data_IF_450001031041
#
_entry.id   IF_450001031041
#
_cell.length_a   1.000
_cell.length_b   1.000
_cell.length_c   1.000
_cell.angle_alpha   90.00
_cell.angle_beta   90.00
_cell.angle_gamma   90.00
#
_symmetry.space_group_name_H-M   'P 1'
#
loop_
_entity.id
_entity.type
_entity.pdbx_description
1 polymer ?
#
# COMPACT_ATOMS: atom_id res chain seq x y z
N UNK A 1 -0.10 -45.52 -21.97
CA UNK A 1 1.17 -46.60 -21.44
C UNK A 1 2.45 -46.27 -22.41
N UNK A 2 3.25 -45.61 -21.47
CA UNK A 2 4.28 -46.12 -20.97
C UNK A 2 5.30 -46.59 -21.79
N UNK A 3 6.02 -45.89 -22.45
CA UNK A 3 7.64 -46.19 -22.89
C UNK A 3 8.83 -45.33 -23.22
N UNK A 4 9.69 -44.78 -22.36
CA UNK A 4 11.12 -44.30 -22.56
C UNK A 4 11.61 -42.89 -22.41
N UNK A 5 11.47 -42.66 -21.39
CA UNK A 5 12.73 -42.08 -20.85
C UNK A 5 13.08 -41.89 -19.55
N UNK A 6 14.20 -42.64 -19.31
CA UNK A 6 14.73 -42.93 -18.03
C UNK A 6 16.55 -42.29 -18.47
N UNK A 7 17.07 -41.55 -17.71
CA UNK A 7 18.75 -41.09 -17.31
C UNK A 7 18.91 -40.48 -18.38
N UNK A 8 19.59 -39.73 -17.75
CA UNK A 8 21.10 -38.86 -17.81
C UNK A 8 21.25 -37.63 -16.60
N UNK A 9 21.60 -38.00 -15.41
CA UNK A 9 22.11 -37.51 -14.50
C UNK A 9 23.90 -37.52 -14.74
N UNK A 10 24.31 -36.77 -15.28
CA UNK A 10 25.79 -36.77 -14.96
C UNK A 10 26.31 -35.37 -13.90
N UNK A 11 27.18 -36.48 -13.41
CA UNK A 11 28.06 -35.83 -12.14
C UNK A 11 28.77 -34.77 -12.30
N UNK A 12 29.23 -33.46 -11.77
CA UNK A 12 30.19 -32.50 -11.88
C UNK A 12 30.87 -32.57 -10.42
N UNK A 13 31.75 -32.54 -10.54
CA UNK A 13 32.25 -32.65 -8.86
C UNK A 13 32.87 -31.00 -9.08
N UNK A 14 32.83 -30.40 -7.97
CA UNK A 14 33.00 -29.24 -7.38
C UNK A 14 34.27 -28.78 -6.14
N UNK A 15 35.31 -28.82 -6.03
CA UNK A 15 36.50 -28.62 -5.07
C UNK A 15 36.43 -26.93 -4.44
N UNK A 16 36.41 -26.61 -3.33
CA UNK A 16 35.91 -25.68 -2.08
C UNK A 16 37.22 -24.94 -2.30
N UNK A 17 37.05 -23.19 -2.38
CA UNK A 17 37.63 -22.28 -2.29
C UNK A 17 36.50 -20.98 -1.90
N UNK A 18 37.38 -20.29 -0.98
CA UNK A 18 37.34 -18.81 0.07
C UNK A 18 36.35 -18.69 0.07
N UNK A 19 34.77 -18.91 1.67
CA UNK A 19 34.12 -18.15 2.04
C UNK A 19 34.87 -17.92 3.75
N UNK A 20 35.96 -17.70 4.06
CA UNK A 20 36.48 -17.52 5.32
C UNK A 20 36.72 -15.95 5.77
N UNK A 21 36.10 -15.04 4.97
CA UNK A 21 36.40 -13.39 4.64
C UNK A 21 35.41 -12.90 5.03
N UNK A 22 34.30 -12.78 4.69
CA UNK A 22 32.89 -12.43 5.25
C UNK A 22 32.11 -13.20 5.93
N UNK A 23 32.16 -13.45 7.29
CA UNK A 23 31.92 -15.01 8.15
C UNK A 23 32.36 -14.03 9.47
N UNK A 24 33.35 -13.18 9.11
CA UNK A 24 33.94 -12.43 10.38
C UNK A 24 33.41 -10.79 10.89
N UNK A 25 33.05 -10.72 9.89
CA UNK A 25 32.41 -8.73 10.07
C UNK A 25 31.14 -9.24 10.87
N UNK A 26 30.17 -10.35 11.14
CA UNK A 26 29.09 -9.90 12.17
C UNK A 26 28.89 -10.81 12.98
N UNK A 27 30.00 -11.46 13.80
CA UNK A 27 30.42 -11.75 14.81
C UNK A 27 30.94 -10.72 16.03
N UNK A 28 31.47 -9.89 15.22
CA UNK A 28 32.03 -8.77 16.27
C UNK A 28 31.64 -7.88 16.86
N UNK A 29 29.95 -7.69 15.98
CA UNK A 29 29.28 -6.76 16.58
C UNK A 29 28.10 -7.53 18.38
N UNK A 30 28.16 -8.99 18.04
CA UNK A 30 27.55 -9.02 19.24
C UNK A 30 28.43 -9.81 20.43
N UNK A 31 29.71 -9.20 20.42
CA UNK A 31 30.11 -9.70 21.39
C UNK A 31 30.95 -8.41 22.95
N UNK A 32 30.19 -7.24 22.05
CA UNK A 32 30.62 -6.36 22.96
C UNK A 32 29.24 -5.65 23.93
N UNK A 33 28.51 -6.71 24.28
CA UNK A 33 27.44 -5.66 25.01
C UNK A 33 27.20 -7.02 26.07
N UNK A 34 28.60 -7.79 26.84
CA UNK A 34 28.40 -8.85 27.98
C UNK A 34 30.00 -9.02 28.62
N UNK A 35 30.10 -7.62 29.14
CA UNK A 35 30.94 -7.86 30.45
C UNK A 35 31.13 -6.25 31.71
N UNK A 36 30.72 -6.75 32.90
CA UNK A 36 30.72 -5.98 33.94
C UNK A 36 30.04 -5.89 34.99
N UNK A 37 30.00 -6.31 36.11
CA UNK A 37 30.65 -6.49 37.47
C UNK A 37 30.23 -5.80 38.39
N UNK A 38 29.76 -6.90 39.35
CA UNK A 38 29.10 -6.95 40.13
C UNK A 38 29.59 -5.56 41.23
N UNK A 39 29.34 -4.70 42.33
CA UNK A 39 30.01 -4.61 43.54
C UNK A 39 28.62 -4.62 44.92
N UNK A 40 28.90 -4.82 45.99
CA UNK A 40 27.68 -4.43 46.98
C UNK A 40 28.03 -3.31 48.10
N UNK A 41 27.11 -3.37 48.75
CA UNK A 41 26.92 -2.27 49.93
C UNK A 41 26.65 -0.82 50.07
N UNK A 42 25.81 -0.30 50.21
CA UNK A 42 25.82 -0.25 51.69
C UNK A 42 23.87 0.21 51.93
N UNK A 43 23.37 -0.09 53.11
CA UNK A 43 22.03 0.70 53.59
C UNK A 43 22.13 1.74 54.34
N UNK A 44 21.00 2.70 53.44
CA UNK A 44 20.65 3.71 54.66
C UNK A 44 19.23 4.19 54.49
N UNK A 45 18.84 4.07 55.63
CA UNK A 45 17.01 4.41 55.83
C UNK A 45 17.37 5.89 55.71
N UNK A 46 16.32 6.36 54.99
CA UNK A 46 15.56 7.95 55.50
C UNK A 46 14.04 8.17 54.44
N UNK A 47 12.98 7.59 55.07
CA UNK A 47 11.75 8.45 55.23
C UNK A 47 11.23 8.46 53.96
N UNK A 48 9.83 7.96 53.59
CA UNK A 48 8.78 8.88 53.55
C UNK A 48 8.74 10.14 53.04
N UNK A 49 8.35 10.12 51.91
CA UNK A 49 7.64 11.28 50.99
C UNK A 49 6.55 10.99 49.90
N UNK A 50 5.28 10.92 50.47
CA UNK A 50 4.45 10.24 49.32
C UNK A 50 4.18 11.13 48.64
N UNK A 51 4.93 11.21 47.31
CA UNK A 51 4.31 12.05 45.86
C UNK A 51 3.68 10.95 45.69
N UNK A 52 1.97 12.07 45.63
CA UNK A 52 0.72 11.41 45.00
C UNK A 52 0.81 11.39 43.67
N UNK A 53 0.91 9.90 42.74
CA UNK A 53 0.84 9.92 42.02
C UNK A 53 -0.85 9.78 41.36
N UNK A 54 -0.67 10.74 40.69
CA UNK A 54 -2.08 11.24 40.60
C UNK A 54 -2.43 10.38 39.01
N UNK A 55 -2.82 9.17 39.49
CA UNK A 55 -3.79 8.13 38.61
C UNK A 55 -5.22 9.42 37.56
N UNK A 56 -4.10 9.44 36.31
CA UNK A 56 -4.36 10.22 35.25
C UNK A 56 -5.50 9.06 34.80
N UNK A 57 -6.37 8.64 35.15
CA UNK A 57 -7.62 7.65 34.52
C UNK A 57 -7.93 8.86 33.31
N UNK A 58 -6.93 8.42 32.51
CA UNK A 58 -7.63 8.72 30.77
C UNK A 58 -8.95 8.04 30.35
N UNK A 59 -10.08 8.88 30.21
CA UNK A 59 -11.38 8.18 29.59
C UNK A 59 -10.81 8.23 28.38
N UNK A 60 -10.69 6.96 27.79
CA UNK A 60 -10.51 6.53 26.46
C UNK A 60 -11.64 7.25 26.22
N UNK A 61 -11.36 7.94 24.36
CA UNK A 61 -12.29 8.82 23.63
C UNK A 61 -13.95 7.28 23.27
N UNK A 62 -14.85 8.32 23.44
CA UNK A 62 -15.69 7.04 23.19
C UNK A 62 -15.57 6.46 21.76
N UNK A 63 -15.92 4.96 21.63
CA UNK A 63 -15.83 4.09 20.25
C UNK A 63 -16.18 4.68 19.30
N UNK A 64 -14.92 4.81 18.36
CA UNK A 64 -15.26 5.03 16.63
C UNK A 64 -15.11 3.76 16.15
N UNK A 65 -16.20 3.90 15.39
CA UNK A 65 -16.78 2.74 14.41
C UNK A 65 -16.35 3.05 13.11
N UNK A 66 -15.83 4.30 12.67
CA UNK A 66 -15.73 4.56 10.85
C UNK A 66 -14.25 5.15 10.21
N UNK A 67 -14.12 5.47 9.88
CA UNK A 67 -13.19 6.10 8.96
C UNK A 67 -13.06 7.42 9.07
N UNK A 68 -11.47 8.11 9.52
CA UNK A 68 -11.47 9.43 9.29
C UNK A 68 -11.36 10.10 7.70
N UNK A 69 -12.42 11.61 7.47
CA UNK A 69 -12.32 11.65 5.79
C UNK A 69 -11.23 12.69 6.07
N UNK A 70 -10.22 12.85 6.82
CA UNK A 70 -9.01 13.71 6.65
C UNK A 70 -7.94 13.61 7.47
N UNK A 71 -6.78 14.05 7.05
CA UNK A 71 -5.59 13.93 7.68
C UNK A 71 -5.88 14.74 9.08
N UNK A 72 -4.64 14.88 10.40
CA UNK A 72 -4.69 15.82 11.49
C UNK A 72 -4.21 17.08 11.01
N UNK A 73 -4.35 18.23 11.81
CA UNK A 73 -3.52 18.98 11.81
C UNK A 73 -2.31 19.08 12.06
N UNK A 74 -1.51 17.82 12.80
CA UNK A 74 0.01 17.91 13.07
C UNK A 74 0.31 16.89 11.76
N UNK A 75 -0.27 16.59 10.37
CA UNK A 75 -0.09 15.67 9.79
C UNK A 75 0.82 17.26 8.40
N UNK A 76 1.11 16.92 7.65
CA UNK A 76 1.40 17.98 6.24
C UNK A 76 1.26 16.72 5.19
N UNK A 77 1.31 16.87 3.72
CA UNK A 77 1.38 16.91 2.61
C UNK A 77 3.13 17.39 2.50
N UNK A 78 3.76 15.83 1.75
CA UNK A 78 5.29 16.75 1.62
C UNK A 78 5.34 17.59 0.09
N UNK A 79 6.39 18.33 0.23
CA UNK A 79 5.94 19.11 -1.45
C UNK A 79 6.30 18.25 -2.58
N UNK A 80 6.35 18.50 -3.73
CA UNK A 80 6.32 17.80 -4.62
C UNK A 80 7.87 17.89 -5.21
N UNK A 81 8.60 16.99 -5.44
CA UNK A 81 9.23 16.41 -5.87
C UNK A 81 9.92 17.78 -7.45
N UNK A 82 10.75 18.34 -7.79
CA UNK A 82 11.17 19.48 -8.70
C UNK A 82 11.82 18.33 -9.66
N UNK A 83 10.89 18.21 -11.18
CA UNK A 83 11.35 17.56 -12.22
C UNK A 83 12.62 18.16 -12.92
N UNK A 84 13.90 17.60 -13.31
CA UNK A 84 14.12 18.22 -14.43
C UNK A 84 13.89 18.25 -15.72
N UNK A 85 14.80 19.04 -16.25
CA UNK A 85 13.75 19.20 -17.90
C UNK A 85 13.86 18.06 -18.96
N UNK A 86 14.86 16.92 -18.27
CA UNK A 86 14.95 15.93 -19.34
C UNK A 86 13.15 14.85 -18.68
N UNK A 87 13.46 15.35 -17.41
CA UNK A 87 12.18 14.29 -17.09
C UNK A 87 10.73 14.80 -16.55
N UNK A 88 10.85 16.48 -17.66
CA UNK A 88 9.68 16.83 -18.04
C UNK A 88 9.29 16.47 -19.37
N UNK A 89 10.94 16.75 -20.44
CA UNK A 89 10.46 16.23 -21.74
C UNK A 89 9.53 14.54 -21.84
N UNK A 90 10.33 14.00 -20.59
CA UNK A 90 9.71 12.44 -20.82
C UNK A 90 8.50 12.35 -20.32
N UNK A 91 8.03 13.36 -19.44
CA UNK A 91 6.50 13.55 -18.82
C UNK A 91 5.43 13.43 -20.08
N UNK A 92 6.09 14.54 -21.04
CA UNK A 92 5.45 15.08 -22.34
C UNK A 92 5.39 14.39 -23.40
N UNK A 93 6.11 13.55 -23.28
CA UNK A 93 6.21 12.44 -24.56
C UNK A 93 4.77 11.32 -23.60
N UNK A 94 5.15 10.77 -22.45
CA UNK A 94 3.96 9.94 -22.07
C UNK A 94 2.07 10.71 -22.41
N UNK A 95 2.38 11.63 -21.79
CA UNK A 95 1.12 12.75 -21.93
C UNK A 95 0.44 12.53 -23.67
N UNK A 96 1.40 12.74 -24.23
CA UNK A 96 0.76 13.35 -25.75
C UNK A 96 0.40 11.81 -26.11
N UNK A 97 1.22 10.75 -25.74
CA UNK A 97 0.76 8.94 -26.39
C UNK A 97 -0.99 8.67 -25.65
N UNK A 98 -1.02 9.42 -24.61
CA UNK A 98 -2.54 9.04 -24.12
C UNK A 98 -2.98 10.00 -24.50
N UNK A 99 -2.80 11.16 -24.96
CA UNK A 99 -3.78 12.24 -25.58
C UNK A 99 -4.10 12.10 -26.61
N UNK A 100 -3.78 11.38 -27.50
CA UNK A 100 -4.01 11.01 -28.82
C UNK A 100 -5.41 10.48 -29.42
N UNK A 101 -6.47 10.79 -29.95
CA UNK A 101 -7.58 10.84 -30.34
C UNK A 101 -7.64 9.36 -30.84
N UNK A 102 -6.40 8.72 -31.47
CA UNK A 102 -6.70 7.75 -32.07
C UNK A 102 -6.30 6.08 -31.34
N UNK A 103 -5.81 6.47 -30.52
CA UNK A 103 -5.40 5.40 -29.55
C UNK A 103 -6.16 4.43 -29.23
N UNK A 104 -5.90 3.29 -29.15
CA UNK A 104 -6.62 2.19 -29.18
C UNK A 104 -5.89 1.31 -27.23
N UNK A 105 -6.35 0.78 -26.91
CA UNK A 105 -6.20 -0.32 -25.78
C UNK A 105 -6.43 -1.50 -25.85
N UNK A 106 -5.84 -2.56 -25.31
CA UNK A 106 -6.59 -4.02 -24.85
C UNK A 106 -7.48 -4.07 -23.79
N UNK A 107 -8.34 -5.11 -24.11
CA UNK A 107 -9.52 -5.74 -23.12
C UNK A 107 -9.12 -6.56 -22.01
N UNK A 108 -7.97 -6.79 -22.03
CA UNK A 108 -7.29 -7.95 -21.40
C UNK A 108 -5.64 -7.95 -21.20
N UNK A 109 -4.89 -8.13 -20.14
CA UNK A 109 -3.28 -8.68 -20.55
C UNK A 109 -3.11 -9.65 -21.42
N UNK A 110 -3.80 -10.29 -22.03
CA UNK A 110 -3.44 -11.65 -22.96
C UNK A 110 -3.70 -10.70 -24.09
N UNK A 111 -4.26 -10.30 -24.28
CA UNK A 111 -4.89 -8.97 -25.52
C UNK A 111 -3.93 -8.15 -25.58
N UNK A 112 -2.88 -7.54 -24.40
CA UNK A 112 -1.86 -6.28 -24.44
C UNK A 112 -0.57 -7.11 -25.18
N UNK A 113 -0.60 -8.42 -24.34
CA UNK A 113 0.58 -9.20 -25.00
C UNK A 113 0.70 -9.56 -26.23
N UNK A 114 0.00 -10.03 -27.04
CA UNK A 114 -0.20 -9.99 -28.43
C UNK A 114 -0.79 -8.93 -29.32
N UNK A 115 -0.80 -7.84 -28.38
CA UNK A 115 -0.63 -6.26 -29.62
C UNK A 115 -2.26 -6.64 -30.01
N UNK A 116 -2.87 -7.20 -29.27
CA UNK A 116 -4.67 -6.79 -29.99
C UNK A 116 -5.43 -5.58 -29.40
N UNK A 117 -5.11 -4.53 -29.57
CA UNK A 117 -5.82 -3.00 -29.28
C UNK A 117 -7.32 -3.13 -29.89
N UNK A 118 -8.18 -2.73 -29.52
CA UNK A 118 -9.99 -2.79 -30.03
C UNK A 118 -10.65 -1.70 -29.59
N UNK A 119 -10.58 -1.10 -28.32
CA UNK A 119 -11.06 0.03 -27.78
C UNK A 119 -10.63 1.18 -27.22
N UNK A 120 -11.40 2.11 -27.36
CA UNK A 120 -10.84 3.45 -26.85
C UNK A 120 -11.23 3.71 -25.75
N UNK A 121 -10.50 4.98 -25.24
CA UNK A 121 -10.27 5.24 -23.79
C UNK A 121 -11.60 5.49 -23.29
N UNK A 122 -11.90 4.84 -22.45
CA UNK A 122 -13.18 5.69 -21.75
C UNK A 122 -13.44 6.89 -20.82
N UNK A 123 -14.36 7.87 -20.16
CA UNK A 123 -14.23 8.93 -19.80
C UNK A 123 -13.70 8.52 -18.04
N UNK A 124 -14.05 7.34 -17.63
CA UNK A 124 -13.65 6.82 -16.55
C UNK A 124 -11.83 6.40 -16.34
N UNK A 125 -11.54 6.00 -17.57
CA UNK A 125 -9.82 5.54 -17.93
C UNK A 125 -9.44 7.00 -17.64
N UNK A 126 -9.86 8.03 -18.55
CA UNK A 126 -9.42 9.52 -18.87
C UNK A 126 -9.11 9.77 -17.65
N UNK A 127 -9.79 10.05 -16.69
CA UNK A 127 -9.94 10.23 -15.12
C UNK A 127 -8.92 9.53 -14.40
N UNK A 128 -8.37 8.42 -14.99
CA UNK A 128 -7.40 7.97 -14.01
C UNK A 128 -6.10 8.21 -14.74
N UNK A 129 -6.16 8.15 -15.78
CA UNK A 129 -4.78 9.09 -16.50
C UNK A 129 -4.24 10.18 -16.08
N UNK A 130 -4.23 10.72 -15.14
CA UNK A 130 -3.23 11.72 -14.22
C UNK A 130 -1.86 12.09 -14.77
N UNK A 131 -1.75 13.39 -14.55
CA UNK A 131 -0.24 14.05 -13.91
C UNK A 131 0.87 12.67 -13.16
N UNK A 132 0.09 12.66 -12.26
CA UNK A 132 0.68 11.82 -11.14
C UNK A 132 0.77 10.13 -11.69
N UNK A 133 -0.36 9.82 -12.38
CA UNK A 133 -0.13 8.58 -12.84
C UNK A 133 1.12 8.31 -14.01
N UNK A 134 1.05 9.40 -14.49
CA UNK A 134 2.09 9.06 -15.46
C UNK A 134 3.42 9.11 -14.53
N UNK A 135 3.64 10.28 -14.01
CA UNK A 135 5.16 10.36 -12.77
C UNK A 135 5.07 9.48 -12.12
N UNK A 136 4.08 8.05 -11.34
CA UNK A 136 4.38 6.90 -11.19
C UNK A 136 5.09 6.12 -11.93
N UNK A 137 4.71 6.13 -13.16
CA UNK A 137 5.06 4.50 -13.63
C UNK A 137 6.39 5.08 -14.26
N UNK A 138 6.88 6.62 -14.80
CA UNK A 138 7.94 7.26 -15.15
C UNK A 138 8.78 6.73 -13.79
N UNK A 139 8.65 6.72 -12.55
CA UNK A 139 9.79 6.65 -11.54
C UNK A 139 9.55 5.10 -11.77
N UNK A 140 8.97 4.23 -12.00
CA UNK A 140 8.93 2.97 -11.70
C UNK A 140 9.23 2.28 -12.72
N UNK A 141 9.69 2.59 -14.21
CA UNK A 141 10.51 2.45 -14.94
C UNK A 141 11.77 3.27 -15.10
N UNK A 142 12.17 4.03 -14.10
CA UNK A 142 13.58 4.63 -14.02
C UNK A 142 13.44 5.31 -15.22
N UNK A 143 12.67 6.24 -15.70
CA UNK A 143 12.42 7.13 -16.94
C UNK A 143 12.45 6.90 -18.10
N UNK A 144 12.54 5.60 -18.37
CA UNK A 144 12.23 4.67 -19.42
C UNK A 144 10.72 4.84 -20.27
N UNK A 145 10.89 5.80 -21.23
CA UNK A 145 9.33 6.18 -21.67
C UNK A 145 8.30 5.21 -22.36
N UNK A 146 9.16 4.09 -23.18
CA UNK A 146 8.76 3.30 -23.82
C UNK A 146 7.90 2.33 -22.93
N UNK A 147 8.91 2.06 -21.86
CA UNK A 147 8.36 0.70 -20.79
C UNK A 147 7.06 1.47 -19.65
N UNK A 148 7.05 2.88 -19.63
CA UNK A 148 6.27 3.47 -18.57
C UNK A 148 4.99 3.45 -19.88
N UNK A 149 4.58 4.12 -20.97
CA UNK A 149 3.89 3.65 -21.87
C UNK A 149 2.95 2.14 -21.62
N UNK A 150 4.00 1.07 -22.12
CA UNK A 150 3.05 -0.37 -22.12
C UNK A 150 2.92 -0.80 -21.02
N UNK A 151 3.49 -0.27 -19.89
CA UNK A 151 2.72 -0.36 -18.39
C UNK A 151 1.43 -0.23 -17.92
N UNK A 152 1.23 1.56 -18.41
CA UNK A 152 -0.01 1.97 -18.34
C UNK A 152 -0.64 1.41 -19.25
N UNK A 153 -0.50 0.88 -20.25
CA UNK A 153 -1.52 0.22 -21.45
C UNK A 153 -2.18 -1.23 -20.84
N UNK A 154 -0.80 -1.59 -20.26
CA UNK A 154 -1.24 -3.04 -19.77
C UNK A 154 -1.88 -2.89 -18.30
N UNK A 155 -2.02 -2.41 -17.69
CA UNK A 155 -2.38 -1.55 -16.80
C UNK A 155 -3.65 -1.37 -16.83
N UNK A 156 -4.23 -0.52 -17.96
CA UNK A 156 -5.58 -0.23 -18.22
C UNK A 156 -6.35 -1.59 -18.43
N UNK A 157 -5.86 -2.51 -19.24
CA UNK A 157 -6.45 -3.65 -20.01
C UNK A 157 -6.03 -4.69 -18.53
N UNK A 158 -5.90 -4.98 -17.54
CA UNK A 158 -5.86 -5.17 -16.95
C UNK A 158 -7.06 -4.32 -15.25
N UNK A 159 -7.21 -3.79 -15.73
CA UNK A 159 -8.52 -3.10 -14.92
C UNK A 159 -9.49 -3.39 -15.45
N UNK A 160 -9.52 -3.25 -16.97
CA UNK A 160 -10.71 -3.63 -17.50
C UNK A 160 -11.44 -5.28 -17.44
N UNK A 161 -10.37 -5.98 -17.50
CA UNK A 161 -10.57 -7.59 -16.68
C UNK A 161 -10.76 -7.71 -15.52
N UNK A 162 -10.03 -7.36 -15.09
CA UNK A 162 -10.15 -7.46 -13.65
C UNK A 162 -11.72 -6.72 -12.93
N UNK A 163 -11.98 -6.01 -13.79
CA UNK A 163 -13.70 -5.22 -13.39
C UNK A 163 -13.28 -4.31 -12.39
N UNK A 164 -12.96 -3.41 -12.60
CA UNK A 164 -12.77 -2.26 -11.88
C UNK A 164 -12.21 -0.95 -12.85
N UNK A 165 -12.73 -0.69 -13.99
CA UNK A 165 -12.28 0.28 -14.99
C UNK A 165 -13.43 1.02 -14.69
N UNK A 166 -14.81 1.15 -14.24
CA UNK A 166 -15.66 1.88 -13.85
C UNK A 166 -15.67 2.95 -12.86
N UNK A 167 -16.42 4.40 -13.32
CA UNK A 167 -16.10 5.30 -12.44
C UNK A 167 -16.34 5.10 -10.69
N UNK A 168 -17.49 4.20 -10.64
CA UNK A 168 -18.53 4.26 -9.73
C UNK A 168 -18.12 3.14 -8.92
N UNK A 169 -18.19 2.41 -7.70
CA UNK A 169 -18.15 1.14 -6.99
C UNK A 169 -19.27 0.46 -7.42
N UNK A 170 -20.61 1.23 -7.30
CA UNK A 170 -21.94 0.05 -8.09
C UNK A 170 -21.79 -0.34 -9.52
N UNK A 171 -20.75 0.21 -10.37
CA UNK A 171 -20.97 -0.20 -11.91
C UNK A 171 -20.08 -0.79 -12.43
N UNK A 172 -18.79 -1.34 -11.22
CA UNK A 172 -17.80 -2.50 -11.01
C UNK A 172 -18.06 -3.31 -10.80
N UNK A 173 -17.24 -4.37 -11.89
CA UNK A 173 -17.54 -5.90 -11.51
C UNK A 173 -17.32 -6.74 -9.91
N UNK A 174 -16.14 -6.00 -9.66
CA UNK A 174 -15.28 -6.35 -8.18
C UNK A 174 -15.64 -4.89 -7.33
N UNK A 175 -17.04 -4.82 -6.53
CA UNK A 175 -17.47 -4.04 -5.89
C UNK A 175 -17.81 -4.49 -3.95
N UNK A 176 -18.08 -3.13 -3.22
CA UNK A 176 -18.03 -3.69 -2.27
C UNK A 176 -19.36 -4.55 -1.61
N UNK A 177 -19.97 -4.95 -2.34
CA UNK A 177 -21.18 -5.95 -2.10
C UNK A 177 -20.21 -7.71 -2.35
N UNK A 178 -19.91 -7.49 -3.75
CA UNK A 178 -18.64 -8.59 -3.85
C UNK A 178 -18.46 -9.43 -3.17
N UNK A 179 -16.82 -7.96 -2.33
CA UNK A 179 -15.96 -8.48 -1.34
C UNK A 179 -16.45 -8.07 0.21
N UNK A 180 -17.54 -7.95 0.79
CA UNK A 180 -18.17 -7.37 1.93
C UNK A 180 -17.70 -8.37 2.96
N UNK A 181 -17.95 -10.02 2.86
CA UNK A 181 -18.35 -10.69 3.05
C UNK A 181 -16.69 -11.20 3.83
N UNK A 182 -15.44 -10.82 2.97
CA UNK A 182 -13.91 -10.98 3.16
C UNK A 182 -13.83 -10.14 4.18
N UNK A 183 -14.22 -8.89 4.49
CA UNK A 183 -14.24 -8.08 5.64
C UNK A 183 -14.83 -7.96 7.01
N UNK A 184 -15.54 -8.88 7.05
CA UNK A 184 -16.67 -9.40 8.42
C UNK A 184 -16.21 -9.09 9.51
N UNK A 185 -14.75 -10.05 9.65
CA UNK A 185 -13.67 -10.01 11.10
C UNK A 185 -12.68 -8.34 10.81
N UNK A 186 -12.85 -7.13 9.65
CA UNK A 186 -11.81 -6.30 9.97
C UNK A 186 -10.46 -6.75 9.50
N UNK A 187 -10.31 -7.55 8.88
CA UNK A 187 -8.87 -7.52 8.94
C UNK A 187 -8.10 -6.96 7.32
N UNK A 188 -8.81 -5.94 7.01
CA UNK A 188 -8.15 -4.60 6.29
C UNK A 188 -9.15 -3.94 6.75
N UNK A 189 -8.38 -2.46 7.40
CA UNK A 189 -8.94 -1.36 7.95
C UNK A 189 -8.31 -0.48 7.32
N UNK A 190 -9.06 0.78 6.74
CA UNK A 190 -8.61 2.23 6.63
C UNK A 190 -9.27 2.82 7.75
N UNK A 191 -8.01 3.55 8.16
CA UNK A 191 -8.49 4.54 9.40
C UNK A 191 -6.96 5.72 9.63
N UNK A 192 -7.14 6.57 9.28
CA UNK A 192 -6.73 7.41 9.65
C UNK A 192 -5.55 8.17 8.89
N UNK A 193 -4.66 8.97 9.18
CA UNK A 193 -3.28 9.16 8.31
C UNK A 193 -1.89 9.52 8.93
N UNK A 194 -1.64 9.20 8.64
CA UNK A 194 0.54 9.15 8.98
C UNK A 194 0.89 10.68 8.98
N UNK A 195 1.93 11.22 9.54
CA UNK A 195 2.51 12.49 9.55
C UNK A 195 3.21 12.97 8.43
N UNK A 196 3.12 12.23 7.12
CA UNK A 196 2.86 12.98 5.68
C UNK A 196 1.89 13.00 4.94
N UNK A 197 0.85 12.64 5.60
CA UNK A 197 -0.93 12.91 5.08
C UNK A 197 -1.11 11.64 3.99
N UNK A 198 -0.06 10.33 4.11
CA UNK A 198 -0.61 8.85 3.93
C UNK A 198 -1.61 8.82 4.45
N UNK A 199 -2.86 8.24 3.50
CA UNK A 199 -3.94 7.36 4.13
C UNK A 199 -3.40 5.65 5.00
N UNK A 200 -3.99 5.39 6.03
CA UNK A 200 -3.24 4.70 6.78
C UNK A 200 -4.29 2.85 6.47
N UNK A 201 -3.75 1.91 5.76
CA UNK A 201 -4.73 0.74 5.47
C UNK A 201 -3.84 -0.13 6.11
N UNK A 202 -4.82 -0.67 7.35
CA UNK A 202 -4.34 -2.08 8.48
C UNK A 202 -4.27 -3.49 7.78
N UNK A 203 -3.34 -3.94 7.76
CA UNK A 203 -3.60 -5.13 7.17
C UNK A 203 -3.54 -6.61 8.64
N UNK A 204 -4.48 -7.46 8.91
CA UNK A 204 -4.63 -7.77 10.06
C UNK A 204 -4.55 -9.26 9.93
N UNK A 205 -3.77 -9.83 9.06
CA UNK A 205 -3.40 -11.27 8.76
C UNK A 205 -3.97 -12.31 9.35
N UNK A 206 -3.59 -11.98 10.76
CA UNK A 206 -4.43 -12.74 12.19
C UNK A 206 -5.69 -12.73 12.08
N UNK A 207 -6.77 -11.98 11.62
CA UNK A 207 -8.23 -12.12 11.68
C UNK A 207 -8.61 -12.93 10.21
N UNK A 208 -7.82 -13.70 9.62
CA UNK A 208 -8.39 -14.21 8.06
C UNK A 208 -9.85 -14.97 8.56
N UNK A 209 -10.80 -14.95 7.74
CA UNK A 209 -12.43 -15.17 8.15
C UNK A 209 -12.62 -15.93 7.13
N UNK A 210 -12.29 -16.29 5.64
CA UNK A 210 -12.28 -17.06 4.85
C UNK A 210 -11.47 -18.20 4.10
N UNK A 211 -11.88 -18.75 3.39
CA UNK A 211 -10.55 -19.89 2.85
C UNK A 211 -10.12 -19.54 1.70
N UNK A 212 -8.97 -19.48 0.98
CA UNK A 212 -8.77 -19.09 0.46
C UNK A 212 -9.66 -19.44 -1.30
N UNK A 213 -9.16 -17.40 -1.88
CA UNK A 213 -10.31 -17.97 -2.97
C UNK A 213 -9.73 -16.91 -3.94
N UNK A 214 -9.69 -16.47 -5.07
CA UNK A 214 -9.75 -15.65 -6.05
C UNK A 214 -10.88 -14.13 -4.98
N UNK A 215 -11.52 -14.37 -4.45
CA UNK A 215 -12.36 -13.12 -3.83
C UNK A 215 -11.36 -12.42 -3.19
N UNK A 216 -10.33 -13.30 -2.29
CA UNK A 216 -9.38 -12.61 -0.98
C UNK A 216 -8.26 -11.80 -1.91
N UNK A 217 -8.73 -12.04 -3.26
CA UNK A 217 -7.34 -11.00 -4.06
C UNK A 217 -8.43 -9.78 -4.29
N UNK A 218 -9.49 -10.04 -5.24
CA UNK A 218 -10.59 -9.00 -5.44
C UNK A 218 -10.96 -8.28 -4.49
N UNK A 219 -10.96 -8.88 -2.77
CA UNK A 219 -10.90 -7.83 -1.65
C UNK A 219 -9.43 -6.95 -1.24
N UNK A 220 -8.50 -7.21 -1.76
CA UNK A 220 -7.16 -6.47 -1.13
C UNK A 220 -7.41 -5.83 -2.42
N UNK A 221 -7.10 -5.98 -3.81
CA UNK A 221 -7.45 -4.95 -5.15
C UNK A 221 -8.95 -3.70 -4.52
N UNK A 222 -9.80 -3.94 -4.31
CA UNK A 222 -10.65 -3.36 -3.54
C UNK A 222 -10.31 -2.51 -2.89
N UNK A 223 -9.88 -3.01 -1.14
CA UNK A 223 -9.31 -1.90 -0.27
C UNK A 223 -8.16 -1.22 -0.89
N UNK A 224 -7.37 -1.08 -1.71
CA UNK A 224 -6.02 -0.80 -2.41
C UNK A 224 -7.04 0.36 -3.31
N UNK A 225 -7.80 0.59 -4.33
CA UNK A 225 -8.40 1.59 -5.15
C UNK A 225 -9.34 1.99 -3.55
N UNK A 226 -9.65 1.80 -2.60
CA UNK A 226 -10.39 2.44 -1.41
C UNK A 226 -9.22 3.53 -0.83
N UNK A 227 -8.53 2.79 -0.15
CA UNK A 227 -7.24 3.86 0.45
C UNK A 227 -7.11 4.80 -0.55
N UNK A 228 -7.08 4.80 -2.19
CA UNK A 228 -6.52 5.27 -2.90
C UNK A 228 -7.25 6.42 -3.45
N UNK A 229 -8.82 6.13 -3.07
CA UNK A 229 -10.15 7.49 -2.76
C UNK A 229 -10.16 8.08 -1.70
N UNK A 230 -9.16 7.90 -0.47
CA UNK A 230 -8.62 8.65 0.55
C UNK A 230 -8.00 9.28 0.61
N UNK A 231 -7.19 9.33 -0.31
CA UNK A 231 -5.60 10.01 -0.63
C UNK A 231 -6.05 11.66 -0.49
N UNK A 232 -5.42 13.02 0.45
CA UNK A 232 -5.81 14.32 0.33
C UNK A 232 -5.15 14.80 -0.91
N UNK A 233 -5.27 16.04 -1.41
CA UNK A 233 -4.49 16.69 -2.07
C UNK A 233 -3.10 16.52 -1.97
N UNK A 234 -2.92 16.40 -3.25
CA UNK A 234 -0.73 16.69 -3.42
C UNK A 234 0.11 15.17 -2.48
N UNK A 235 -1.23 14.24 -2.20
CA UNK A 235 -0.43 13.36 -1.76
C UNK A 235 -1.15 11.64 -2.87
N UNK A 236 -0.30 10.85 -3.29
CA UNK A 236 -0.51 9.73 -4.51
C UNK A 236 -0.27 8.06 -3.44
N UNK A 237 0.62 8.29 -2.31
CA UNK A 237 1.04 7.01 -1.23
C UNK A 237 0.23 6.55 -0.31
N UNK A 238 0.49 5.45 0.02
CA UNK A 238 -0.50 4.80 0.74
C UNK A 238 0.87 4.53 2.41
N UNK A 239 0.25 4.48 3.50
CA UNK A 239 0.86 4.01 4.67
C UNK A 239 0.58 2.65 5.03
N UNK A 240 1.22 0.91 5.04
CA UNK A 240 0.65 -0.16 5.66
C UNK A 240 0.78 -0.03 6.84
N UNK A 241 -0.12 -0.60 7.58
CA UNK A 241 0.26 -1.06 9.04
C UNK A 241 -0.09 -2.54 9.28
N UNK A 242 0.47 -2.99 9.48
CA UNK A 242 0.65 -4.68 9.27
C UNK A 242 1.03 -5.08 10.64
N UNK A 243 -0.08 -5.94 11.26
CA UNK A 243 -0.07 -6.48 12.32
C UNK A 243 -0.33 -8.05 12.31
N UNK A 244 0.91 -8.79 12.55
CA UNK A 244 0.38 -10.23 12.25
C UNK A 244 0.49 -10.72 13.72
N UNK A 245 -0.06 -10.03 14.38
CA UNK A 245 -0.82 -10.88 15.55
C UNK A 245 -2.35 -11.96 15.45
N UNK A 246 -1.47 -13.01 15.73
CA UNK A 246 -2.92 -14.04 15.83
C UNK A 246 -4.17 -13.80 16.91
N UNK A 247 -5.56 -13.90 15.94
CA UNK A 247 -6.37 -13.20 16.62
C UNK A 247 -7.13 -14.04 17.08
N UNK A 248 -7.79 -14.23 18.02
CA UNK A 248 -9.44 -15.44 18.29
C UNK A 248 -10.37 -15.47 17.60
N UNK A 249 -10.96 -14.45 17.04
CA UNK A 249 -11.69 -13.95 15.99
C UNK A 249 -10.89 -14.39 14.58
N UNK A 250 -11.30 -15.09 13.32
CA UNK A 250 -10.54 -15.35 11.78
C UNK A 250 -10.20 -16.43 12.67
N UNK A 251 -10.14 -17.79 12.92
CA UNK A 251 -9.31 -19.01 12.89
C UNK A 251 -9.56 -19.86 11.68
N UNK A 252 -9.25 -19.53 10.74
CA UNK A 252 -8.86 -20.58 9.87
C UNK A 252 -7.52 -20.65 10.02
N UNK A 253 -7.32 -21.74 10.82
CA UNK A 253 -5.91 -21.54 11.30
C UNK A 253 -4.29 -21.01 10.28
N UNK A 254 -3.87 -20.30 10.84
CA UNK A 254 -2.24 -20.05 10.51
C UNK A 254 -1.86 -20.74 9.11
N UNK A 255 -2.12 -21.06 8.01
CA UNK A 255 -2.14 -21.68 6.98
C UNK A 255 -1.39 -20.40 6.08
N UNK A 256 0.10 -20.53 5.64
CA UNK A 256 0.63 -19.97 4.65
C UNK A 256 -0.66 -19.76 3.41
N UNK A 257 -0.74 -18.46 3.14
CA UNK A 257 -1.48 -18.62 1.72
C UNK A 257 -0.99 -19.67 0.49
N UNK A 258 -1.60 -20.33 -0.52
CA UNK A 258 -1.11 -20.98 -1.51
C UNK A 258 0.30 -19.85 -2.11
N UNK A 259 0.73 -20.41 -2.60
CA UNK A 259 2.04 -19.72 -3.56
C UNK A 259 1.58 -19.37 -4.57
N UNK A 260 0.60 -19.89 -5.52
CA UNK A 260 0.06 -19.33 -6.71
C UNK A 260 -0.82 -17.98 -6.25
N UNK A 261 -1.82 -17.85 -5.11
CA UNK A 261 -2.12 -16.82 -4.98
C UNK A 261 -0.93 -15.54 -4.56
N UNK A 262 -0.22 -15.55 -3.64
CA UNK A 262 1.21 -15.15 -2.88
C UNK A 262 2.08 -14.76 -4.68
N UNK A 263 2.12 -15.16 -5.53
CA UNK A 263 2.72 -14.75 -6.60
C UNK A 263 1.57 -14.45 -7.88
N UNK A 264 0.34 -14.38 -7.18
CA UNK A 264 -0.64 -13.15 -7.92
C UNK A 264 -0.50 -11.98 -7.41
N UNK A 265 -1.03 -11.96 -6.21
CA UNK A 265 -0.75 -10.21 -5.27
C UNK A 265 0.65 -10.01 -5.83
N UNK A 266 1.52 -10.51 -5.75
CA UNK A 266 2.92 -9.87 -6.04
C UNK A 266 2.84 -9.12 -7.57
N UNK A 267 2.07 -9.64 -8.28
CA UNK A 267 2.17 -9.27 -9.34
C UNK A 267 1.16 -8.63 -10.03
N UNK A 268 0.08 -8.32 -9.31
CA UNK A 268 -0.62 -6.87 -9.20
C UNK A 268 0.18 -5.79 -8.45
N UNK A 269 0.64 -6.03 -7.39
CA UNK A 269 1.15 -5.00 -6.57
C UNK A 269 2.46 -4.04 -7.07
N UNK A 270 3.36 -4.97 -7.83
CA UNK A 270 4.79 -4.62 -8.72
C UNK A 270 4.38 -4.66 -9.88
N UNK A 271 3.16 -4.51 -10.77
CA UNK A 271 3.18 -4.48 -12.13
C UNK A 271 2.09 -2.81 -12.36
N UNK A 272 0.84 -3.47 -11.34
CA UNK A 272 -0.01 -2.16 -11.44
C UNK A 272 -0.81 -1.56 -10.53
N UNK A 273 0.64 -1.18 -9.26
CA UNK A 273 0.16 -0.46 -8.32
C UNK A 273 1.80 0.32 -7.92
N UNK A 274 2.16 0.86 -9.23
CA UNK A 274 3.66 1.57 -8.97
C UNK A 274 3.86 2.37 -8.18
N UNK A 275 5.26 2.43 -7.06
CA UNK A 275 4.99 3.65 -6.14
C UNK A 275 3.91 4.33 -5.49
N UNK A 276 2.79 3.63 -5.21
CA UNK A 276 1.81 3.66 -4.54
C UNK A 276 2.67 3.37 -2.81
N UNK A 277 3.48 2.47 -2.49
CA UNK A 277 3.92 2.32 -0.88
C UNK A 277 4.70 3.26 -0.48
N UNK A 278 4.17 3.95 0.67
CA UNK A 278 4.93 5.33 1.27
C UNK A 278 5.35 4.44 1.82
N UNK A 279 5.29 4.15 2.94
CA UNK A 279 5.92 3.55 4.25
C UNK A 279 4.94 2.22 4.91
N UNK A 280 5.56 1.20 5.46
CA UNK A 280 5.16 0.24 5.77
C UNK A 280 5.67 -0.05 7.03
N UNK A 281 4.47 -0.46 8.01
CA UNK A 281 5.10 -0.20 9.79
C UNK A 281 4.25 -1.94 9.70
N UNK A 282 5.58 -2.80 9.99
CA UNK A 282 5.44 -3.84 11.14
C UNK A 282 5.47 -4.32 12.35
N UNK A 283 4.45 -4.84 12.76
CA UNK A 283 4.44 -5.21 14.33
C UNK A 283 3.88 -6.31 14.22
N UNK A 284 4.48 -7.24 15.86
CA UNK A 284 4.47 -8.12 16.24
C UNK A 284 4.80 -9.78 15.27
N UNK A 285 5.66 -8.89 14.69
CA UNK A 285 6.29 -10.07 13.90
C UNK A 285 6.45 -11.46 14.33
N UNK A 286 5.89 -12.31 13.97
CA UNK A 286 6.49 -14.15 14.80
C UNK A 286 7.91 -14.29 14.22
N UNK A 287 8.92 -15.06 15.33
CA UNK A 287 9.94 -15.16 14.86
C UNK A 287 9.81 -15.81 13.47
N UNK A 288 9.16 -16.56 12.84
CA UNK A 288 8.98 -17.36 11.38
C UNK A 288 8.92 -16.06 10.34
N UNK A 289 8.02 -15.22 10.94
CA UNK A 289 7.46 -13.92 9.80
C UNK A 289 9.63 -13.28 9.53
N UNK A 290 9.96 -13.16 10.35
CA UNK A 290 11.20 -12.77 9.92
C UNK A 290 11.80 -13.50 8.96
N UNK A 291 12.44 -14.91 9.05
CA UNK A 291 12.19 -15.82 7.93
C UNK A 291 11.67 -15.40 6.69
N UNK A 292 10.54 -15.20 6.38
CA UNK A 292 9.98 -14.80 5.51
C UNK A 292 10.36 -13.69 5.25
N UNK A 293 10.03 -12.40 5.85
CA UNK A 293 11.03 -11.32 5.04
C UNK A 293 12.39 -11.65 4.87
N UNK A 294 13.22 -12.13 5.44
CA UNK A 294 14.31 -12.22 4.33
C UNK A 294 14.37 -13.15 3.32
N UNK A 295 13.60 -14.06 3.36
CA UNK A 295 13.18 -14.66 1.96
C UNK A 295 12.72 -13.63 0.70
N UNK A 296 11.79 -12.38 1.17
CA UNK A 296 11.22 -11.77 -0.16
C UNK A 296 12.34 -10.43 -0.17
N UNK A 297 13.11 -10.11 1.25
CA UNK A 297 14.23 -9.19 0.88
C UNK A 297 14.93 -9.01 -0.38
N UNK A 298 15.74 -9.97 -1.30
CA UNK A 298 16.34 -9.61 -2.41
C UNK A 298 15.51 -9.81 -3.82
N UNK A 299 14.07 -9.50 -3.60
CA UNK A 299 12.99 -9.15 -4.18
C UNK A 299 12.52 -7.74 -4.31
N UNK A 300 12.83 -7.28 -3.19
CA UNK A 300 12.35 -5.94 -2.41
C UNK A 300 13.38 -5.10 -3.05
N UNK A 301 13.08 -3.92 -3.90
CA UNK A 301 13.92 -3.01 -4.30
C UNK A 301 14.67 -1.79 -3.39
N UNK A 302 15.62 -1.62 -3.12
CA UNK A 302 16.65 -0.83 -2.28
C UNK A 302 15.62 -0.03 -1.60
N UNK A 303 14.83 1.19 -2.82
CA UNK A 303 14.18 1.91 -2.22
C UNK A 303 12.79 1.40 -1.36
N UNK A 304 12.41 0.47 -1.55
CA UNK A 304 11.31 0.12 -1.14
C UNK A 304 11.78 -0.64 0.20
N UNK A 305 12.90 -0.73 0.61
CA UNK A 305 13.73 -1.16 2.11
C UNK A 305 13.47 -0.10 2.66
N UNK A 306 14.15 0.95 2.54
CA UNK A 306 14.11 2.17 3.22
C UNK A 306 12.72 2.87 3.91
N UNK A 307 11.28 2.17 3.45
CA UNK A 307 10.30 2.17 3.65
C UNK A 307 9.59 1.07 4.46
N UNK A 308 10.14 0.54 5.08
CA UNK A 308 10.32 -0.87 5.92
C UNK A 308 10.48 -0.42 7.27
N UNK A 309 9.68 -0.24 8.11
CA UNK A 309 9.85 0.10 9.76
C UNK A 309 9.13 -0.90 10.46
N UNK A 310 10.73 -1.99 10.99
CA UNK A 310 10.24 -3.04 12.18
C UNK A 310 10.61 -2.37 13.65
N UNK A 311 9.47 -3.07 14.35
CA UNK A 311 9.66 -2.75 15.76
C UNK A 311 9.93 -1.54 16.54
N UNK A 312 9.68 -0.41 15.81
CA UNK A 312 9.66 0.76 16.15
C UNK A 312 7.83 1.21 16.72
N UNK A 313 6.96 1.96 17.77
CA UNK A 313 6.53 2.66 18.20
C UNK A 313 5.81 3.43 16.82
N UNK A 314 4.44 2.88 16.71
CA UNK A 314 3.87 3.74 15.28
C UNK A 314 3.59 5.11 15.68
N UNK A 315 3.43 5.39 16.66
CA UNK A 315 3.22 7.20 17.13
C UNK A 315 4.44 7.91 16.61
N UNK A 316 5.52 7.20 16.38
CA UNK A 316 6.50 8.17 15.62
C UNK A 316 6.29 8.94 14.37
N UNK A 317 5.43 7.37 13.72
CA UNK A 317 5.08 7.76 12.24
C UNK A 317 3.94 8.60 12.17
N UNK A 318 2.42 8.07 13.31
CA UNK A 318 1.30 8.35 12.67
C UNK A 318 0.65 9.06 14.16
N UNK A 319 -0.16 10.33 13.80
CA UNK A 319 -0.48 11.51 14.69
C UNK A 319 -1.10 10.57 15.82
N UNK A 320 -1.07 10.25 17.27
CA UNK A 320 -1.46 9.70 18.10
C UNK A 320 -3.38 10.02 17.97
N UNK A 321 -3.77 11.07 17.98
CA UNK A 321 -5.31 11.18 17.54
C UNK A 321 -5.60 10.38 16.12
N UNK A 322 -4.75 9.99 15.32
CA UNK A 322 -5.13 9.21 14.26
C UNK A 322 -4.73 7.71 13.88
N UNK A 323 -4.07 7.00 15.63
CA UNK A 323 -3.75 6.14 15.53
C UNK A 323 -4.60 5.05 16.33
N UNK A 324 -5.20 4.15 15.81
CA UNK A 324 -5.63 3.10 16.96
C UNK A 324 -5.06 2.70 18.27
N UNK A 325 -5.72 2.75 19.41
CA UNK A 325 -5.09 2.59 20.90
C UNK A 325 -4.63 1.55 20.86
N UNK A 326 -4.63 0.17 20.00
CA UNK A 326 -4.23 -0.73 20.02
C UNK A 326 -2.86 -0.82 19.52
N UNK A 327 -2.55 0.26 18.99
CA UNK A 327 -0.95 0.44 18.37
C UNK A 327 -0.22 1.78 19.13
N UNK A 328 -0.85 2.34 20.35
CA UNK A 328 -0.11 3.11 21.28
C UNK A 328 -1.18 4.17 21.02
N UNK A 329 -2.10 4.69 19.88
CA UNK A 329 -2.46 6.12 20.09
C UNK A 329 -3.91 6.25 20.59
N UNK A 330 -4.55 7.35 20.58
CA UNK A 330 -5.82 7.85 21.16
C UNK A 330 -6.90 7.10 20.69
N UNK A 331 -7.29 6.71 19.51
CA UNK A 331 -8.52 6.20 18.78
C UNK A 331 -8.47 5.04 19.31
N UNK A 332 -9.65 5.18 19.71
CA UNK A 332 -10.72 3.87 20.36
C UNK A 332 -11.26 3.01 19.40
N UNK A 333 -10.69 2.76 18.60
CA UNK A 333 -11.53 1.97 17.40
C UNK A 333 -11.81 0.59 17.45
N UNK A 334 -13.31 0.48 17.41
CA UNK A 334 -14.26 -1.09 17.30
C UNK A 334 -14.41 -0.92 15.97
N UNK A 335 -13.94 -2.05 15.57
CA UNK A 335 -14.87 -3.10 14.40
C UNK A 335 -16.26 -3.36 14.10
N UNK A 336 -16.83 -2.62 13.63
CA UNK A 336 -18.46 -3.70 13.68
C UNK A 336 -19.03 -3.57 11.97
N UNK A 337 -19.03 -4.32 11.69
CA UNK A 337 -19.11 -4.69 10.37
C UNK A 337 -20.10 -3.72 9.22
N UNK A 338 -21.20 -3.90 10.02
CA UNK A 338 -22.19 -2.80 9.62
C UNK A 338 -22.50 -1.58 9.82
N UNK A 339 -21.29 -1.01 11.01
CA UNK A 339 -21.51 0.38 10.90
C UNK A 339 -19.86 0.98 10.46
N UNK A 340 -19.03 0.02 9.93
CA UNK A 340 -17.71 0.28 9.08
C UNK A 340 -17.87 0.16 7.91
N UNK A 341 -18.48 -0.49 7.20
CA UNK A 341 -18.39 -1.14 5.26
C UNK A 341 -19.55 -0.21 5.08
N UNK A 342 -20.45 0.34 5.36
CA UNK A 342 -21.06 1.07 4.29
C UNK A 342 -20.62 2.57 4.60
N UNK A 343 -20.02 2.84 5.55
CA UNK A 343 -19.66 3.98 5.60
C UNK A 343 -18.54 4.57 4.88
N UNK A 344 -17.28 3.18 5.51
CA UNK A 344 -16.35 3.34 4.80
C UNK A 344 -16.50 3.50 2.98
N UNK A 345 -17.18 2.89 2.48
CA UNK A 345 -17.52 2.97 0.96
C UNK A 345 -18.43 4.56 0.85
N UNK A 346 -19.26 4.97 1.54
CA UNK A 346 -20.00 6.13 1.49
C UNK A 346 -18.84 7.50 1.16
N UNK A 347 -18.05 6.79 2.23
CA UNK A 347 -16.97 8.20 2.26
C UNK A 347 -16.04 8.44 1.05
N UNK A 348 -15.57 6.73 0.17
CA UNK A 348 -14.81 6.70 -0.49
C UNK A 348 -15.70 7.06 -1.80
N UNK A 349 -16.65 6.71 -2.02
CA UNK A 349 -17.82 7.12 -3.45
C UNK A 349 -17.57 8.80 -3.05
N UNK A 350 -18.13 9.47 -1.91
CA UNK A 350 -18.25 10.71 -1.90
C UNK A 350 -17.28 11.72 -2.31
N UNK A 351 -16.10 10.89 -1.84
CA UNK A 351 -14.13 11.58 -2.57
C UNK A 351 -14.17 11.72 -3.43
N UNK A 352 -14.78 10.20 -4.44
CA UNK A 352 -14.57 10.23 -5.60
C UNK A 352 -15.59 10.62 -6.83
N UNK A 353 -16.68 10.95 -6.04
CA UNK A 353 -17.56 12.22 -6.98
C UNK A 353 -16.97 13.33 -6.97
N UNK A 354 -16.71 13.54 -5.84
CA UNK A 354 -15.86 15.01 -5.69
C UNK A 354 -14.84 15.37 -7.08
N UNK A 355 -13.96 13.95 -7.16
CA UNK A 355 -12.99 14.11 -7.77
C UNK A 355 -13.19 14.20 -9.30
N UNK A 356 -14.37 13.45 -9.78
CA UNK A 356 -14.70 13.16 -10.99
C UNK A 356 -15.78 14.90 -11.63
N UNK A 357 -16.50 14.79 -10.68
CA UNK A 357 -17.12 16.22 -10.99
C UNK A 357 -16.02 17.27 -11.26
N UNK A 358 -14.94 17.41 -10.98
CA UNK A 358 -13.44 18.15 -10.44
C UNK A 358 -13.10 17.94 -12.33
N UNK A 359 -12.96 16.87 -12.56
CA UNK A 359 -12.22 15.89 -13.97
C UNK A 359 -13.50 16.64 -14.96
N UNK A 360 -15.05 16.92 -14.83
CA UNK A 360 -15.43 17.16 -15.85
C UNK A 360 -15.81 18.75 -15.45
N UNK A 361 -15.48 19.47 -14.78
CA UNK A 361 -15.32 20.91 -14.87
C UNK A 361 -14.39 21.24 -15.38
N UNK A 362 -12.94 20.63 -15.02
CA UNK A 362 -11.92 20.99 -15.98
C UNK A 362 -11.46 20.68 -17.10
N UNK A 363 -12.85 19.91 -17.45
CA UNK A 363 -12.69 19.53 -19.49
C UNK A 363 -12.63 18.13 -19.57
N UNK A 364 -12.62 17.24 -18.75
CA UNK A 364 -12.50 16.08 -18.86
C UNK A 364 -11.62 15.36 -19.86
N UNK A 365 -10.42 15.91 -19.53
CA UNK A 365 -9.17 15.91 -20.32
C UNK A 365 -7.79 15.07 -19.87
N UNK A 366 -6.96 13.79 -20.09
CA UNK A 366 -6.55 13.25 -20.05
C UNK A 366 -5.24 14.32 -19.89
N UNK A 367 -4.60 14.07 -17.73
CA UNK A 367 -3.46 14.74 -17.89
C UNK A 367 -3.40 15.74 -16.58
N UNK A 368 -4.59 15.72 -16.20
CA UNK A 368 -5.13 16.28 -14.75
C UNK A 368 -4.34 16.14 -13.68
N UNK A 369 -4.00 16.85 -12.77
CA UNK A 369 -3.79 16.40 -11.58
C UNK A 369 -4.52 15.59 -10.50
N UNK A 370 -4.29 15.51 -10.05
CA UNK A 370 -4.91 14.48 -9.07
C UNK A 370 -4.51 15.82 -7.53
N UNK A 371 -4.00 16.68 -7.64
CA UNK A 371 -3.90 18.22 -6.97
C UNK A 371 -5.31 18.81 -7.09
N UNK A 372 -5.09 19.01 -8.30
CA UNK A 372 -6.21 20.03 -8.76
C UNK A 372 -7.53 19.13 -8.63
N UNK A 373 -7.51 17.57 -8.78
CA UNK A 373 -9.24 16.78 -8.62
C UNK A 373 -9.81 16.53 -7.18
N UNK A 374 -8.80 16.54 -6.62
CA UNK A 374 -9.09 16.52 -4.88
C UNK A 374 -9.02 17.59 -4.09
N UNK A 375 -8.53 18.77 -4.72
CA UNK A 375 -8.64 19.75 -4.01
C UNK A 375 -10.18 20.64 -4.03
N UNK A 376 -10.06 22.11 -3.74
CA UNK A 376 -11.31 22.69 -3.66
C UNK A 376 -11.47 24.48 -4.48
N UNK A 377 -9.57 24.44 -5.02
CA UNK A 377 -9.50 25.25 -5.97
C UNK A 377 -10.39 25.63 -7.19
N UNK A 378 -10.88 27.07 -7.39
CA UNK A 378 -11.95 27.39 -8.69
C UNK A 378 -11.06 26.90 -9.85
N UNK A 379 -9.63 27.46 -10.03
CA UNK A 379 -8.64 27.14 -10.68
C UNK A 379 -7.86 26.10 -10.59
N UNK A 380 -7.30 25.63 -12.41
CA UNK A 380 -6.08 24.82 -12.10
C UNK A 380 -4.82 25.48 -11.99
N UNK A 381 -4.20 24.52 -10.48
CA UNK A 381 -2.94 24.99 -10.26
C UNK A 381 -1.44 24.34 -10.87
N UNK A 382 -2.11 23.43 -11.85
CA UNK A 382 -1.50 22.25 -12.73
C UNK A 382 -2.57 22.28 -14.33
N UNK A 383 -1.90 23.18 -14.90
CA UNK A 383 -2.52 23.63 -16.53
C UNK A 383 -1.87 22.32 -16.93
N UNK A 384 -2.64 21.46 -17.58
CA UNK A 384 -2.52 20.58 -18.57
C UNK A 384 -1.19 20.27 -19.49
N UNK A 385 -0.14 19.59 -19.33
CA UNK A 385 0.95 20.06 -20.33
C UNK A 385 1.69 20.86 -19.45
N UNK A 386 2.05 21.23 -18.46
CA UNK A 386 2.62 22.70 -17.81
C UNK A 386 3.14 21.54 -16.71
N UNK A 387 4.43 21.28 -16.38
CA UNK A 387 4.90 20.89 -15.48
C UNK A 387 6.61 21.78 -15.05
#
# INVERSE_FOLDING_TARGET
>A
MLSKLKNKVTSVSLSPSNSSNEARSLNEVIHENNNGGGGSSDASLMSNEKVGISSENGKLEPPRYIPFEAPSSGSHVPPEPKLSNDQKAKYLKVLKHFQNPQLTIANSEEDHKHKHRSSELTVAEKSWLTKECFLRYLRATKWHVEEAIDRIELTLAWRREFGISETFDKDNRVNGDLVSQENETGKEVILGYENESRPCLYLKPGRQNTKTSQRQVEHLVYMLERVIDYMPSGQDSLALLIDFKAHPVGTQGGKIPPVGIGRQVLHILQTHYPERLGKALLTNIPWLGWTFLKIIHPFIDPLTREKLVFDQPFINYVPKVQLDKDFQGDVNFVYEHEKYWPKMIEISQNKKQKYFNRFEEFGACVGLSEVDLRGDGKELIHQVGTI
#
